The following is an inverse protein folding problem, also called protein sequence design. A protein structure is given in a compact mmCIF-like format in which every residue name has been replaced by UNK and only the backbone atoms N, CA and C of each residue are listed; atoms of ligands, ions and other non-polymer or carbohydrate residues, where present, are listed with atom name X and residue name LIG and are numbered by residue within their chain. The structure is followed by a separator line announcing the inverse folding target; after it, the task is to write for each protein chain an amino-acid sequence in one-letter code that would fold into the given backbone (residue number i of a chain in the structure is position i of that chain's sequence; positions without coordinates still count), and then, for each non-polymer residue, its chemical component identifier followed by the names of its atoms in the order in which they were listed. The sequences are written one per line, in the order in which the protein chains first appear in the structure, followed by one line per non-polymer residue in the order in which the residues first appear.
data_IF_650030281774
#
_entry.id   IF_650030281774
#
_cell.length_a   1.000
_cell.length_b   1.000
_cell.length_c   1.000
_cell.angle_alpha   90.00
_cell.angle_beta   90.00
_cell.angle_gamma   90.00
#
_symmetry.space_group_name_H-M   'P 1'
#
loop_
_entity.id
_entity.type
_entity.pdbx_description
1 polymer ?
#
# COMPACT_ATOMS: atom_id res chain seq x y z
N UNK A 1 -8.02 45.68 -1.68
CA UNK A 1 -7.12 45.05 -0.85
C UNK A 1 -7.63 43.42 -0.99
N UNK A 2 -6.63 42.83 -1.58
CA UNK A 2 -7.31 41.00 -1.89
C UNK A 2 -6.61 40.45 -0.79
N UNK A 3 -7.27 39.63 -0.03
CA UNK A 3 -6.64 38.98 1.57
C UNK A 3 -6.12 37.84 0.95
N UNK A 4 -4.48 37.34 0.69
CA UNK A 4 -4.49 36.02 -0.10
C UNK A 4 -4.80 35.43 1.41
N UNK A 5 -5.08 34.11 1.04
CA UNK A 5 -5.67 32.90 1.91
C UNK A 5 -4.36 32.60 2.85
N UNK A 6 -4.57 32.89 4.46
CA UNK A 6 -3.36 32.34 4.81
C UNK A 6 -3.80 30.47 5.32
N UNK A 7 -2.83 30.44 4.26
CA UNK A 7 -2.74 28.84 4.84
C UNK A 7 -2.15 28.61 6.11
N UNK A 8 -3.07 28.00 6.99
CA UNK A 8 -3.49 27.67 8.48
C UNK A 8 -1.90 26.78 8.41
N UNK A 9 -0.35 26.69 8.42
CA UNK A 9 0.77 26.51 8.13
C UNK A 9 0.74 26.41 9.98
N UNK A 10 0.85 27.55 10.34
CA UNK A 10 1.23 26.99 11.86
C UNK A 10 0.78 25.55 12.39
N UNK A 11 -1.26 25.71 12.09
CA UNK A 11 -1.71 24.61 12.56
C UNK A 11 -1.19 23.12 11.83
N UNK A 12 -0.25 23.22 10.38
CA UNK A 12 0.15 21.88 9.94
C UNK A 12 1.49 21.58 10.67
N UNK A 13 2.50 22.73 10.80
CA UNK A 13 3.47 22.84 11.60
C UNK A 13 3.29 22.13 12.81
N UNK A 14 2.14 22.62 13.82
CA UNK A 14 2.07 22.01 14.87
C UNK A 14 1.24 20.67 15.08
N UNK A 15 0.63 20.37 14.33
CA UNK A 15 0.47 18.33 13.88
C UNK A 15 1.62 17.97 14.17
N UNK A 16 2.97 18.01 13.05
CA UNK A 16 3.95 17.53 13.40
C UNK A 16 4.71 17.68 14.67
N UNK A 17 4.65 18.45 15.24
CA UNK A 17 5.08 18.83 16.36
C UNK A 17 5.07 17.63 17.71
N UNK A 18 5.84 16.63 18.17
CA UNK A 18 5.99 15.51 18.74
C UNK A 18 4.85 14.86 18.36
N UNK A 19 3.91 14.70 19.47
CA UNK A 19 2.80 14.16 19.46
C UNK A 19 1.58 14.34 18.96
N UNK A 20 1.84 15.99 18.76
CA UNK A 20 0.27 16.89 19.32
C UNK A 20 -0.18 16.47 17.65
N UNK A 21 -0.04 16.14 16.57
CA UNK A 21 -0.95 15.76 15.49
C UNK A 21 -1.28 13.79 15.51
N UNK A 22 -1.06 13.50 16.46
CA UNK A 22 -1.68 11.87 16.70
C UNK A 22 -3.11 11.88 17.13
N UNK A 23 -3.84 12.66 16.80
CA UNK A 23 -5.30 12.84 17.42
C UNK A 23 -6.34 11.66 17.11
N UNK A 24 -7.22 11.37 18.09
CA UNK A 24 -8.41 10.22 17.60
C UNK A 24 -8.99 9.82 15.99
N UNK A 25 -8.84 11.42 15.52
CA UNK A 25 -9.21 11.66 14.36
C UNK A 25 -7.96 11.13 13.14
N UNK A 26 -6.87 11.07 13.08
CA UNK A 26 -5.49 11.29 12.48
C UNK A 26 -5.52 9.32 13.30
N UNK A 27 -5.45 9.05 13.98
CA UNK A 27 -5.30 7.36 14.25
C UNK A 27 -6.65 6.66 13.25
N UNK A 28 -7.85 7.06 13.15
CA UNK A 28 -9.39 7.11 12.82
C UNK A 28 -8.25 6.23 11.14
N UNK A 29 -8.17 7.67 10.27
CA UNK A 29 -7.70 7.76 9.76
C UNK A 29 -6.75 6.64 8.82
N UNK A 30 -5.78 6.98 9.88
CA UNK A 30 -4.61 6.18 9.83
C UNK A 30 -5.12 4.54 9.16
N UNK A 31 -5.49 4.24 10.45
CA UNK A 31 -6.61 2.80 10.60
C UNK A 31 -7.02 2.58 9.70
N UNK A 32 -8.00 3.47 8.82
CA UNK A 32 -8.66 2.94 7.41
C UNK A 32 -8.03 2.90 6.24
N UNK A 33 -6.47 3.87 6.26
CA UNK A 33 -5.87 3.87 4.98
C UNK A 33 -5.48 2.27 4.74
N UNK A 34 -4.85 2.12 6.06
CA UNK A 34 -4.37 0.27 6.53
C UNK A 34 -5.17 -0.74 6.04
N UNK A 35 -6.19 -0.51 6.51
CA UNK A 35 -7.58 -1.38 6.16
C UNK A 35 -7.57 -1.49 4.49
N UNK A 36 -7.71 -0.61 3.99
CA UNK A 36 -7.49 -0.19 2.84
C UNK A 36 -6.70 -1.34 1.62
N UNK A 37 -5.79 -0.51 2.10
CA UNK A 37 -4.45 -1.31 1.55
C UNK A 37 -4.26 -2.68 1.82
N UNK A 38 -4.40 -3.36 2.97
CA UNK A 38 -4.50 -4.76 3.47
C UNK A 38 -5.98 -5.52 2.43
N UNK A 39 -7.13 -4.46 2.59
CA UNK A 39 -8.24 -5.69 1.64
C UNK A 39 -7.96 -5.40 -0.03
N UNK A 40 -7.17 -4.58 -0.37
CA UNK A 40 -6.64 -4.83 -2.08
C UNK A 40 -5.50 -5.68 -2.00
N UNK A 41 -4.51 -5.41 -1.43
CA UNK A 41 -3.22 -6.57 -0.91
C UNK A 41 -3.54 -8.13 -1.35
N UNK A 42 -5.21 -8.23 -0.51
CA UNK A 42 -5.50 -9.74 -0.64
C UNK A 42 -6.44 -10.01 -1.59
N UNK A 43 -7.10 -9.11 -2.06
CA UNK A 43 -7.63 -9.11 -3.41
C UNK A 43 -6.94 -8.80 -4.80
N UNK A 44 -5.88 -8.47 -4.48
CA UNK A 44 -4.53 -8.82 -5.50
C UNK A 44 -3.71 -9.88 -5.91
N UNK A 45 -3.24 -10.75 -4.55
CA UNK A 45 -3.24 -11.49 -4.58
C UNK A 45 -4.16 -13.01 -4.81
N UNK A 46 -5.73 -12.86 -4.44
CA UNK A 46 -6.57 -14.03 -4.93
C UNK A 46 -6.59 -13.90 -6.75
N UNK A 47 -6.07 -12.45 -7.02
CA UNK A 47 -6.29 -12.24 -8.65
C UNK A 47 -5.11 -12.63 -9.19
N UNK A 48 -4.37 -13.03 -8.85
CA UNK A 48 -2.83 -13.57 -9.37
C UNK A 48 -2.70 -14.81 -8.92
N UNK A 49 -3.34 -15.72 -8.42
CA UNK A 49 -3.35 -16.89 -7.71
C UNK A 49 -4.45 -17.16 -9.00
N UNK A 50 -5.75 -16.76 -9.38
CA UNK A 50 -6.70 -17.41 -10.23
C UNK A 50 -5.96 -17.40 -11.95
N UNK A 51 -4.85 -15.83 -11.79
CA UNK A 51 -4.14 -15.83 -13.23
C UNK A 51 -3.14 -16.76 -13.29
N UNK A 52 -2.64 -17.56 -12.02
CA UNK A 52 -1.19 -18.57 -12.26
C UNK A 52 0.02 -17.34 -12.57
N UNK A 53 -0.06 -16.33 -11.92
CA UNK A 53 0.51 -15.60 -12.28
C UNK A 53 1.41 -15.08 -10.97
N UNK A 54 2.84 -15.13 -10.46
CA UNK A 54 3.61 -15.09 -9.31
C UNK A 54 4.43 -13.05 -9.71
N UNK A 55 4.25 -12.59 -8.24
CA UNK A 55 4.66 -11.59 -7.98
C UNK A 55 6.25 -11.35 -8.25
N UNK A 56 7.10 -12.55 -8.06
CA UNK A 56 8.36 -12.52 -8.63
C UNK A 56 8.35 -12.79 -9.82
N UNK A 57 8.03 -12.82 -10.79
CA UNK A 57 7.90 -12.88 -12.31
C UNK A 57 7.23 -11.41 -12.92
N UNK A 58 6.85 -10.38 -11.85
CA UNK A 58 6.74 -8.91 -12.02
C UNK A 58 7.78 -7.89 -12.22
N UNK A 59 8.21 -8.18 -11.00
CA UNK A 59 9.39 -7.73 -11.25
C UNK A 59 10.74 -7.70 -11.90
N UNK A 60 11.08 -8.75 -12.51
CA UNK A 60 12.05 -9.09 -13.43
C UNK A 60 11.19 -9.02 -14.52
N UNK A 61 12.15 -7.78 -15.40
CA UNK A 61 11.92 -7.06 -16.88
C UNK A 61 11.60 -8.59 -17.91
N UNK A 62 11.03 -8.22 -18.71
CA UNK A 62 10.51 -10.13 -19.69
C UNK A 62 11.86 -9.95 -20.56
N UNK A 63 12.99 -10.49 -19.90
CA UNK A 63 14.06 -11.00 -20.59
C UNK A 63 13.63 -12.47 -21.17
N UNK A 64 14.01 -12.38 -22.62
CA UNK A 64 13.01 -14.27 -23.18
C UNK A 64 13.70 -15.70 -22.79
N UNK A 65 14.25 -15.22 -21.19
CA UNK A 65 14.66 -16.69 -21.10
C UNK A 65 14.20 -16.97 -19.17
N UNK A 66 13.73 -18.18 -19.39
CA UNK A 66 13.83 -18.99 -18.29
C UNK A 66 12.04 -19.43 -18.08
N UNK A 67 11.78 -20.55 -19.07
CA UNK A 67 10.78 -21.57 -19.13
C UNK A 67 10.97 -22.70 -17.75
N UNK A 68 9.95 -22.67 -16.70
CA UNK A 68 10.55 -23.42 -15.88
C UNK A 68 10.43 -23.04 -14.64
N UNK A 69 9.41 -22.52 -13.66
CA UNK A 69 9.26 -22.57 -12.66
C UNK A 69 8.34 -23.01 -11.85
N UNK A 70 7.59 -23.93 -12.91
CA UNK A 70 6.07 -24.64 -12.37
C UNK A 70 6.34 -25.08 -11.50
N UNK A 71 5.83 -24.83 -9.85
CA UNK A 71 5.23 -26.16 -9.14
C UNK A 71 5.80 -26.14 -8.02
N UNK A 72 7.07 -25.61 -7.48
CA UNK A 72 7.34 -25.77 -6.45
C UNK A 72 6.94 -25.43 -5.17
N UNK A 73 5.59 -26.11 -4.18
CA UNK A 73 5.03 -25.18 -3.23
C UNK A 73 3.78 -26.04 -3.00
N UNK A 74 3.17 -27.18 -3.78
CA UNK A 74 2.27 -28.03 -3.35
C UNK A 74 2.82 -29.28 -3.31
N UNK A 75 3.84 -29.85 -2.26
CA UNK A 75 4.20 -31.04 -1.89
C UNK A 75 2.71 -31.60 -0.66
N UNK A 76 1.85 -31.88 -1.35
CA UNK A 76 1.04 -32.77 -0.58
C UNK A 76 1.05 -34.60 -0.39
N UNK A 77 0.99 -35.51 -0.08
CA UNK A 77 0.60 -35.71 1.37
C UNK A 77 0.63 -35.49 2.38
#
# INVERSE_FOLDING_TARGET
LAKMPVMNEPSERMKKFKNRGKDAAALRRQRVEVQVELRKAQKDEQILKRRSISITLMEKSPTPEDKNVVSAGCMLP
#
